data_IF_302863825964
#
_entry.id   IF_302863825964
#
_cell.length_a   1.000
_cell.length_b   1.000
_cell.length_c   1.000
_cell.angle_alpha   90.00
_cell.angle_beta   90.00
_cell.angle_gamma   90.00
#
_symmetry.space_group_name_H-M   'P 1'
#
loop_
_entity.id
_entity.type
_entity.pdbx_description
1 polymer ?
#
# COMPACT_ATOMS: atom_id res chain seq x y z
N UNK A 1 -25.22 -4.29 7.09
CA UNK A 1 -23.72 -4.14 6.29
C UNK A 1 -23.66 -2.39 6.47
N UNK A 2 -22.49 -1.90 6.37
CA UNK A 2 -22.22 -0.69 6.59
C UNK A 2 -22.04 0.06 5.19
N UNK A 3 -22.55 0.91 4.52
CA UNK A 3 -22.61 1.71 3.19
C UNK A 3 -21.20 2.92 3.36
N UNK A 4 -20.63 3.39 2.42
CA UNK A 4 -19.99 4.03 2.10
C UNK A 4 -19.96 5.04 3.25
N UNK A 5 -20.83 5.89 3.02
CA UNK A 5 -21.39 7.37 4.13
C UNK A 5 -21.17 7.00 5.87
N UNK A 6 -21.52 5.74 5.68
CA UNK A 6 -21.44 5.38 7.47
C UNK A 6 -19.92 4.64 7.64
N UNK A 7 -18.94 4.61 6.59
CA UNK A 7 -17.67 4.36 6.90
C UNK A 7 -17.00 5.63 6.74
N UNK A 8 -17.35 6.76 6.12
CA UNK A 8 -17.05 7.90 5.90
C UNK A 8 -17.23 8.51 7.32
N UNK A 9 -18.77 8.54 7.81
CA UNK A 9 -18.73 9.48 8.92
C UNK A 9 -17.81 8.70 10.30
N UNK A 10 -17.62 7.54 10.25
CA UNK A 10 -16.53 6.73 11.09
C UNK A 10 -15.56 6.89 11.41
N UNK A 11 -14.88 7.22 9.84
CA UNK A 11 -13.52 7.80 10.00
C UNK A 11 -13.07 9.23 10.28
N UNK A 12 -14.31 10.29 10.15
CA UNK A 12 -13.88 11.33 10.25
C UNK A 12 -13.33 11.71 11.86
N UNK A 13 -12.06 12.27 11.69
CA UNK A 13 -11.33 13.01 13.02
C UNK A 13 -10.86 11.55 13.48
N UNK A 14 -10.61 9.97 12.91
CA UNK A 14 -10.66 9.01 13.74
C UNK A 14 -9.05 8.59 14.17
N UNK A 15 -8.71 8.51 14.90
CA UNK A 15 -7.38 8.03 15.32
C UNK A 15 -6.86 6.31 14.73
N UNK A 16 -7.90 5.29 14.53
CA UNK A 16 -7.50 4.24 14.46
C UNK A 16 -9.25 3.90 13.87
N UNK A 17 -9.18 3.07 12.64
CA UNK A 17 -10.36 2.15 12.19
C UNK A 17 -11.28 1.44 12.85
N UNK A 18 -11.96 1.55 13.41
CA UNK A 18 -13.07 1.18 14.47
C UNK A 18 -13.32 -0.24 14.07
N UNK A 19 -12.92 -1.38 15.19
CA UNK A 19 -13.49 -2.65 15.04
C UNK A 19 -14.84 -3.24 13.84
N UNK A 20 -15.96 -2.43 14.21
CA UNK A 20 -16.94 -1.97 13.19
C UNK A 20 -16.94 -2.44 11.87
N UNK A 21 -16.08 -1.31 11.53
CA UNK A 21 -15.26 -1.11 9.93
C UNK A 21 -14.39 -2.19 9.83
N UNK A 22 -13.39 -2.56 10.66
CA UNK A 22 -12.67 -3.63 9.80
C UNK A 22 -12.91 -5.41 9.96
N UNK A 23 -14.69 -5.14 10.81
CA UNK A 23 -15.43 -6.80 10.48
C UNK A 23 -16.25 -6.47 9.06
N UNK A 24 -16.90 -5.41 8.94
CA UNK A 24 -17.23 -5.42 7.40
C UNK A 24 -16.02 -5.53 6.19
N UNK A 25 -14.74 -4.69 6.39
CA UNK A 25 -13.66 -5.27 5.45
C UNK A 25 -13.48 -6.84 5.58
N UNK A 26 -13.48 -7.57 6.58
CA UNK A 26 -13.62 -8.65 6.26
C UNK A 26 -14.51 -9.81 6.13
N UNK A 27 -15.83 -8.98 6.08
CA UNK A 27 -16.94 -9.93 5.34
C UNK A 27 -17.06 -9.54 4.33
N UNK A 28 -16.77 -8.40 3.31
CA UNK A 28 -16.49 -7.95 2.43
C UNK A 28 -15.65 -8.50 1.41
N UNK A 29 -14.70 -9.11 2.59
CA UNK A 29 -13.19 -9.82 1.73
C UNK A 29 -12.40 -8.79 1.19
N UNK A 30 -12.35 -7.43 1.61
CA UNK A 30 -11.26 -6.01 0.48
C UNK A 30 -10.10 -6.14 0.91
N UNK A 31 -10.06 -6.85 1.93
CA UNK A 31 -8.10 -7.35 1.46
C UNK A 31 -7.72 -8.18 0.95
N UNK A 32 -8.70 -9.38 0.70
CA UNK A 32 -8.33 -10.47 -0.04
C UNK A 32 -8.75 -10.23 -1.59
N UNK A 33 -8.54 -8.91 -2.21
CA UNK A 33 -9.00 -8.58 -3.72
C UNK A 33 -7.97 -9.19 -4.52
N UNK A 34 -6.58 -9.39 -4.36
CA UNK A 34 -5.76 -9.94 -4.96
C UNK A 34 -5.34 -11.46 -4.94
N UNK A 35 -6.10 -11.62 -3.58
CA UNK A 35 -5.89 -13.75 -2.88
C UNK A 35 -6.20 -14.38 -3.82
N UNK A 36 -5.95 -15.45 -4.61
CA UNK A 36 -6.63 -16.15 -5.21
C UNK A 36 -7.70 -16.72 -4.57
N UNK A 37 -8.80 -17.05 -5.60
CA UNK A 37 -10.04 -17.65 -4.99
C UNK A 37 -10.15 -18.97 -4.12
N UNK A 38 -8.89 -19.83 -4.50
CA UNK A 38 -8.87 -20.99 -3.93
C UNK A 38 -8.20 -21.19 -2.72
N UNK A 39 -7.89 -20.09 -2.53
CA UNK A 39 -7.76 -19.56 -0.84
C UNK A 39 -8.36 -18.60 -0.46
N UNK A 40 -10.08 -18.36 -0.70
CA UNK A 40 -10.73 -17.94 -0.57
C UNK A 40 -10.95 -16.50 -0.56
N UNK A 41 -10.23 -15.80 -1.49
CA UNK A 41 -9.98 -14.59 -1.70
C UNK A 41 -11.26 -13.94 -2.78
N UNK A 42 -11.21 -12.76 -3.41
CA UNK A 42 -11.79 -12.31 -4.56
C UNK A 42 -11.00 -12.82 -5.78
N UNK A 43 -9.79 -12.91 -5.70
CA UNK A 43 -9.11 -13.19 -7.18
C UNK A 43 -9.58 -11.81 -8.08
N UNK A 44 -9.74 -10.21 -8.08
CA UNK A 44 -9.63 -9.57 -8.77
C UNK A 44 -8.67 -9.86 -9.77
N UNK A 45 -8.99 -9.52 -10.92
CA UNK A 45 -7.82 -8.59 -12.34
C UNK A 45 -7.65 -7.48 -11.83
N UNK A 46 -6.16 -7.24 -12.26
CA UNK A 46 -5.52 -5.96 -12.07
C UNK A 46 -6.55 -5.03 -12.04
N UNK A 47 -6.68 -4.05 -13.22
CA UNK A 47 -8.04 -3.26 -13.36
C UNK A 47 -8.90 -2.61 -12.08
N UNK A 48 -10.01 -4.22 -11.95
CA UNK A 48 -10.91 -4.42 -11.00
C UNK A 48 -10.82 -3.94 -9.84
N UNK A 49 -9.10 -4.71 -9.05
CA UNK A 49 -8.86 -4.10 -8.09
C UNK A 49 -8.40 -2.49 -7.81
N UNK A 50 -7.64 -1.90 -8.95
CA UNK A 50 -7.29 -0.69 -9.29
C UNK A 50 -8.75 0.36 -9.13
N UNK A 51 -9.67 -0.14 -9.51
CA UNK A 51 -11.03 0.68 -9.26
C UNK A 51 -11.32 0.33 -7.93
N UNK A 52 -11.16 -0.97 -7.24
CA UNK A 52 -11.73 -0.60 -5.75
C UNK A 52 -10.39 0.39 -4.85
N UNK A 53 -9.69 0.22 -5.33
CA UNK A 53 -8.79 0.99 -4.24
C UNK A 53 -9.08 2.53 -4.61
N UNK A 54 -9.03 2.72 -5.63
CA UNK A 54 -9.32 4.53 -6.20
C UNK A 54 -10.79 4.80 -5.15
N UNK A 55 -12.04 3.92 -5.17
CA UNK A 55 -13.08 4.28 -4.41
C UNK A 55 -13.14 4.16 -3.03
N UNK A 56 -12.17 3.26 -2.65
CA UNK A 56 -11.88 3.21 -0.88
C UNK A 56 -10.99 4.60 -0.72
N UNK A 57 -9.79 4.87 -1.67
CA UNK A 57 -9.16 5.91 -1.25
C UNK A 57 -10.06 7.31 -1.45
N UNK A 58 -11.41 7.60 -2.05
CA UNK A 58 -12.39 8.59 -2.07
C UNK A 58 -13.24 8.10 -1.22
N UNK A 59 -13.62 7.30 -0.33
CA UNK A 59 -13.92 7.26 1.04
C UNK A 59 -13.36 7.85 1.64
N UNK A 60 -11.98 7.73 1.90
CA UNK A 60 -11.15 8.57 3.48
C UNK A 60 -10.09 7.89 2.73
N UNK A 61 -8.65 9.05 3.30
CA UNK A 61 -7.29 8.60 2.79
C UNK A 61 -6.82 7.82 3.72
N UNK A 62 -6.94 7.35 5.00
CA UNK A 62 -6.60 6.47 6.40
C UNK A 62 -6.93 5.18 5.50
N UNK A 63 -8.03 4.90 5.25
CA UNK A 63 -9.14 3.95 5.03
C UNK A 63 -8.76 3.29 3.57
N UNK A 64 -8.34 4.13 3.34
CA UNK A 64 -8.01 3.55 1.42
C UNK A 64 -6.48 2.95 1.45
N UNK A 65 -5.56 3.89 2.37
CA UNK A 65 -4.76 3.89 2.60
C UNK A 65 -3.97 2.43 3.17
N UNK A 66 -4.82 2.30 3.98
CA UNK A 66 -4.92 0.97 4.90
C UNK A 66 -5.23 -0.33 3.70
N UNK A 67 -5.91 -0.33 3.51
CA UNK A 67 -6.97 -1.22 2.44
C UNK A 67 -5.66 -1.38 1.09
N UNK A 68 -4.76 -0.27 0.63
CA UNK A 68 -4.03 -0.91 -0.32
C UNK A 68 -3.13 -1.45 -0.26
N UNK A 69 -2.24 -0.68 0.94
CA UNK A 69 -1.03 -1.31 1.51
C UNK A 69 -1.60 -3.27 2.17
N UNK A 70 -2.90 -3.15 2.99
CA UNK A 70 -2.71 -4.16 3.28
C UNK A 70 -3.50 -5.81 2.37
N UNK A 71 -3.73 -5.28 1.19
CA UNK A 71 -4.44 -5.86 0.34
C UNK A 71 -3.03 -6.11 -0.46
N UNK A 72 -2.17 -5.43 -0.54
CA UNK A 72 -1.17 -5.06 -1.54
C UNK A 72 -0.28 -6.44 -0.39
N UNK A 73 -0.35 -6.00 0.89
CA UNK A 73 0.54 -7.39 1.61
C UNK A 73 0.08 -9.32 1.27
N UNK A 74 -1.14 -8.25 1.46
CA UNK A 74 -1.87 -9.95 1.51
C UNK A 74 -2.00 -10.83 -0.24
N UNK A 75 -1.72 -9.77 -1.43
CA UNK A 75 -0.73 -10.68 -2.72
C UNK A 75 0.19 -11.59 -2.64
N UNK A 76 0.84 -11.56 -1.46
CA UNK A 76 2.45 -12.49 -1.32
C UNK A 76 1.72 -14.19 -1.32
N UNK A 77 0.21 -14.09 -0.69
CA UNK A 77 -0.33 -15.47 -0.56
C UNK A 77 -0.01 -16.30 -2.31
N UNK A 78 0.49 -15.44 -3.01
CA UNK A 78 0.81 -16.09 -4.44
C UNK A 78 2.27 -16.41 -4.31
N UNK A 79 3.54 -15.64 -3.34
CA UNK A 79 4.70 -15.89 -3.47
C UNK A 79 5.23 -16.90 -2.34
N UNK A 80 4.12 -17.31 -1.17
CA UNK A 80 4.51 -18.71 -0.58
C UNK A 80 3.86 -19.78 -0.94
N UNK A 81 4.57 -21.22 0.07
CA UNK A 81 3.60 -22.34 -0.28
C UNK A 81 2.69 -22.79 0.00
N UNK A 82 1.78 -23.09 -1.61
CA UNK A 82 0.53 -23.60 -1.40
C UNK A 82 0.05 -23.86 0.20
N UNK A 83 0.43 -25.29 0.71
CA UNK A 83 0.00 -25.45 1.74
C UNK A 83 0.14 -24.40 2.92
N UNK A 84 1.00 -23.68 3.03
CA UNK A 84 1.22 -22.58 3.86
C UNK A 84 -0.04 -21.42 3.60
N UNK A 85 0.17 -21.00 2.21
CA UNK A 85 -0.96 -20.45 1.47
C UNK A 85 -2.39 -20.56 2.09
N UNK A 86 -2.85 -21.84 2.05
CA UNK A 86 -3.79 -22.68 2.43
C UNK A 86 -4.44 -22.46 4.08
N UNK A 87 -3.05 -22.87 4.30
CA UNK A 87 -3.13 -23.07 6.24
C UNK A 87 -3.47 -21.54 6.59
N UNK A 88 -2.51 -20.28 5.93
CA UNK A 88 -2.34 -19.13 6.72
C UNK A 88 -4.01 -18.37 6.20
N UNK A 89 -4.76 -18.37 4.97
CA UNK A 89 -5.55 -17.98 4.08
C UNK A 89 -6.99 -18.63 4.91
N UNK A 90 -6.95 -19.75 5.42
CA UNK A 90 -8.39 -20.22 6.17
C UNK A 90 -8.93 -19.37 7.00
N UNK A 91 -8.53 -18.62 7.62
CA UNK A 91 -8.45 -17.62 8.57
C UNK A 91 -9.06 -16.17 7.64
N UNK A 92 -10.17 -16.24 7.66
CA UNK A 92 -11.80 -15.28 7.40
C UNK A 92 -10.59 -13.78 7.46
N UNK A 93 -10.30 -13.34 9.15
CA UNK A 93 -9.66 -12.86 9.40
C UNK A 93 -8.16 -12.21 9.08
N UNK A 94 -7.78 -12.95 8.18
CA UNK A 94 -6.34 -12.88 7.59
C UNK A 94 -5.39 -11.90 7.25
N UNK A 95 -5.05 -10.71 7.58
CA UNK A 95 -4.64 -9.23 7.29
C UNK A 95 -3.17 -9.28 7.64
N UNK A 96 -2.37 -9.19 6.29
CA UNK A 96 -0.81 -8.93 6.36
C UNK A 96 -0.48 -7.38 5.92
N UNK A 97 0.45 -7.40 6.57
CA UNK A 97 1.10 -5.82 6.52
C UNK A 97 2.47 -5.75 6.97
N UNK A 98 2.95 -4.74 6.53
CA UNK A 98 4.78 -4.58 6.85
C UNK A 98 5.30 -3.65 6.76
N UNK A 99 6.79 -3.89 6.23
CA UNK A 99 7.33 -2.99 5.67
C UNK A 99 8.24 -3.59 4.50
N UNK A 100 8.59 -2.57 3.91
CA UNK A 100 9.25 -2.77 2.79
C UNK A 100 10.77 -2.60 3.07
N UNK A 101 10.71 -1.80 4.00
CA UNK A 101 12.30 -1.48 4.52
C UNK A 101 13.22 -2.84 4.38
N UNK A 102 14.43 -2.70 4.30
CA UNK A 102 15.40 -4.09 4.78
C UNK A 102 15.48 -3.40 6.32
N UNK A 103 14.84 -3.64 7.32
CA UNK A 103 14.86 -3.19 8.66
C UNK A 103 15.98 -4.40 9.69
N UNK A 104 16.38 -5.52 9.56
CA UNK A 104 16.96 -6.51 10.20
C UNK A 104 18.26 -7.49 9.46
N UNK A 105 18.00 -8.26 10.27
CA UNK A 105 18.65 -9.74 9.97
C UNK A 105 18.01 -11.17 10.02
N UNK A 106 17.92 -12.53 9.14
CA UNK A 106 17.34 -13.75 9.25
C UNK A 106 18.98 -14.37 9.20
N UNK A 107 19.49 -15.18 10.23
CA UNK A 107 20.45 -15.41 10.49
C UNK A 107 20.26 -16.76 10.01
N UNK A 108 20.40 -17.77 9.30
CA UNK A 108 19.92 -18.94 8.43
C UNK A 108 20.56 -20.20 9.43
N UNK A 109 19.56 -21.66 9.76
CA UNK A 109 19.85 -22.28 10.73
C UNK A 109 20.09 -23.79 9.77
N UNK A 110 20.82 -24.82 10.35
CA UNK A 110 21.24 -25.85 9.76
C UNK A 110 19.52 -26.91 9.86
N UNK A 111 18.73 -26.42 10.25
CA UNK A 111 17.17 -26.82 10.54
C UNK A 111 16.51 -26.69 9.37
N UNK A 112 16.97 -25.50 8.46
CA UNK A 112 15.79 -24.71 7.51
C UNK A 112 14.99 -24.05 8.53
N UNK A 113 15.92 -23.36 9.13
CA UNK A 113 14.93 -22.31 10.07
C UNK A 113 15.71 -20.78 9.79
N UNK A 114 15.26 -19.95 10.39
CA UNK A 114 16.03 -18.41 10.59
C UNK A 114 15.67 -17.99 11.74
N UNK A 115 16.82 -17.13 12.48
CA UNK A 115 16.48 -16.62 13.69
C UNK A 115 16.53 -15.18 12.90
N UNK A 116 15.18 -14.50 13.44
CA UNK A 116 15.24 -13.12 12.73
C UNK A 116 15.49 -11.90 14.04
N UNK A 117 16.23 -11.07 13.39
CA UNK A 117 15.90 -10.02 14.48
C UNK A 117 16.27 -8.32 13.67
N UNK A 118 15.31 -7.79 14.14
CA UNK A 118 15.58 -6.34 13.88
C UNK A 118 14.63 -5.09 14.19
N UNK A 119 14.31 -4.12 13.81
CA UNK A 119 13.62 -3.07 13.78
C UNK A 119 12.86 -2.21 12.13
N UNK A 120 11.39 -2.35 12.22
CA UNK A 120 10.66 -2.64 10.90
C UNK A 120 9.71 -0.86 11.10
N UNK A 121 10.03 0.06 10.52
CA UNK A 121 9.11 1.32 10.26
C UNK A 121 7.73 1.44 9.30
N UNK A 122 7.00 1.91 9.58
CA UNK A 122 5.79 1.84 9.03
C UNK A 122 4.83 1.03 8.42
N UNK A 123 4.90 0.11 9.61
CA UNK A 123 3.94 -1.27 9.12
C UNK A 123 2.50 -0.68 8.78
N UNK A 124 1.93 -0.06 7.81
CA UNK A 124 0.16 -0.07 7.82
C UNK A 124 -0.33 -0.87 8.80
N UNK A 125 -1.85 0.21 9.15
CA UNK A 125 -2.56 -1.07 9.64
C UNK A 125 -2.58 -2.36 10.78
N UNK A 126 -0.99 -2.21 11.06
CA UNK A 126 -0.62 -2.78 12.52
C UNK A 126 -1.48 -3.33 13.45
N UNK A 127 -2.33 -2.11 13.95
CA UNK A 127 -3.53 -2.58 15.24
C UNK A 127 -3.74 -3.87 14.79
N UNK A 128 -4.31 -4.39 13.19
CA UNK A 128 -5.94 -4.95 12.82
C UNK A 128 -4.71 -6.21 12.25
N UNK A 129 -3.68 -6.05 11.90
CA UNK A 129 -2.76 -6.83 11.22
C UNK A 129 -2.81 -8.47 12.23
N UNK A 130 -2.62 -9.79 11.70
CA UNK A 130 -2.57 -10.64 12.18
C UNK A 130 -1.18 -11.47 11.93
N UNK A 131 -0.84 -10.91 10.73
CA UNK A 131 1.24 -11.39 10.65
C UNK A 131 1.77 -10.24 9.79
N UNK A 132 2.87 -9.76 9.95
CA UNK A 132 3.85 -9.08 9.41
C UNK A 132 4.22 -9.44 8.62
N UNK A 133 4.52 -8.69 7.46
CA UNK A 133 5.70 -9.30 6.57
C UNK A 133 6.98 -8.32 6.64
N UNK A 134 7.87 -8.45 6.59
CA UNK A 134 9.27 -7.89 6.90
C UNK A 134 10.39 -8.61 5.92
N UNK A 135 11.54 -7.83 5.83
CA UNK A 135 12.23 -7.77 4.74
C UNK A 135 13.79 -7.83 5.48
N UNK A 136 14.48 -8.51 5.32
CA UNK A 136 15.75 -8.85 5.87
C UNK A 136 16.83 -9.22 5.48
N UNK A 137 18.12 -9.20 5.85
CA UNK A 137 19.10 -9.70 5.09
C UNK A 137 19.60 -11.00 5.99
N UNK A 138 20.04 -11.99 4.45
CA UNK A 138 20.14 -13.26 5.23
C UNK A 138 21.60 -13.34 5.82
N UNK A 139 21.97 -14.38 6.83
CA UNK A 139 23.42 -14.22 6.89
C UNK A 139 23.20 -15.48 7.73
N UNK A 140 24.87 -15.91 7.69
CA UNK A 140 25.29 -17.37 7.98
C UNK A 140 26.25 -16.92 8.64
N UNK A 141 26.44 -17.64 10.17
CA UNK A 141 27.42 -17.77 10.82
C UNK A 141 28.29 -16.22 11.37
N UNK A 142 27.19 -15.07 11.50
CA UNK A 142 27.37 -13.83 11.76
C UNK A 142 27.60 -13.18 10.15
N UNK A 143 28.10 -14.19 9.55
CA UNK A 143 27.77 -13.18 8.02
C UNK A 143 26.96 -13.02 7.08
N UNK A 144 26.47 -11.62 6.53
CA UNK A 144 25.69 -11.35 5.48
C UNK A 144 26.31 -12.62 3.89
N UNK A 145 24.76 -13.29 3.38
CA UNK A 145 25.26 -13.70 2.40
C UNK A 145 25.26 -13.00 1.13
N UNK A 146 26.16 -13.38 -0.01
CA UNK A 146 25.75 -12.32 -1.16
C UNK A 146 25.52 -13.44 -2.31
N UNK A 147 24.98 -12.95 -3.50
CA UNK A 147 24.21 -13.30 -4.55
C UNK A 147 25.15 -13.36 -5.25
N UNK A 148 24.94 -14.34 -6.90
CA UNK A 148 25.96 -14.60 -7.85
C UNK A 148 26.85 -13.48 -7.88
N UNK A 149 26.10 -12.29 -7.94
CA UNK A 149 26.32 -10.91 -8.42
C UNK A 149 26.98 -10.11 -7.52
N UNK A 150 27.17 -10.54 -6.44
CA UNK A 150 27.56 -9.63 -5.13
C UNK A 150 26.44 -9.02 -4.02
N UNK A 151 25.76 -8.98 -4.51
CA UNK A 151 24.23 -8.17 -3.60
C UNK A 151 23.84 -8.67 -2.80
N UNK A 152 23.65 -8.15 -1.18
CA UNK A 152 23.27 -8.78 -0.27
C UNK A 152 21.78 -9.21 -0.48
N UNK A 153 21.99 -10.78 0.31
CA UNK A 153 20.79 -11.64 -0.21
C UNK A 153 19.71 -10.93 0.68
N UNK A 154 18.53 -10.64 0.18
CA UNK A 154 17.18 -10.57 0.99
C UNK A 154 15.97 -11.51 0.70
N UNK A 155 15.68 -11.51 1.72
CA UNK A 155 13.92 -12.50 1.90
C UNK A 155 12.93 -11.93 2.52
N UNK A 156 11.96 -11.86 2.45
CA UNK A 156 10.79 -11.48 2.86
C UNK A 156 10.20 -12.95 3.91
N UNK A 157 9.75 -12.09 5.15
CA UNK A 157 9.33 -13.40 6.03
C UNK A 157 7.62 -12.78 6.61
N UNK A 158 6.99 -13.86 6.55
CA UNK A 158 5.78 -13.56 7.48
C UNK A 158 5.90 -14.48 9.07
N UNK A 159 6.13 -13.31 9.93
CA UNK A 159 5.78 -13.48 11.13
C UNK A 159 4.62 -13.47 12.51
N UNK A 160 3.73 -13.97 12.18
CA UNK A 160 2.53 -13.86 13.68
C UNK A 160 2.72 -12.77 14.68
N UNK A 161 1.98 -12.00 14.34
CA UNK A 161 1.53 -10.47 15.09
C UNK A 161 1.74 -10.56 16.44
N UNK A 162 1.67 -11.83 17.24
CA UNK A 162 1.56 -12.35 18.78
C UNK A 162 3.08 -12.06 18.70
N UNK A 163 4.48 -12.48 17.79
CA UNK A 163 5.56 -12.86 18.16
C UNK A 163 6.43 -10.96 17.62
N UNK A 164 5.86 -10.21 17.27
CA UNK A 164 6.48 -9.42 17.25
C UNK A 164 6.14 -7.84 18.19
N UNK A 165 6.82 -6.96 18.53
CA UNK A 165 6.81 -5.95 19.96
C UNK A 165 6.12 -5.25 19.35
N UNK A 166 4.91 -4.46 18.71
CA UNK A 166 4.31 -3.10 17.65
C UNK A 166 4.60 -1.65 18.86
N UNK A 167 5.11 -1.17 18.20
CA UNK A 167 5.37 0.52 18.90
C UNK A 167 4.28 1.56 18.39
N UNK A 168 3.21 1.60 18.95
CA UNK A 168 2.40 2.99 18.34
C UNK A 168 2.81 4.06 18.50
N UNK A 169 3.74 4.33 17.79
CA UNK A 169 4.74 5.72 17.35
C UNK A 169 4.04 6.27 16.23
N UNK A 170 3.34 5.70 15.31
CA UNK A 170 2.61 6.85 14.51
C UNK A 170 2.02 8.09 14.62
N UNK A 171 2.83 9.22 14.39
CA UNK A 171 2.26 10.72 15.14
C UNK A 171 2.41 11.58 13.24
N UNK A 172 1.50 11.49 13.03
CA UNK A 172 1.45 12.07 11.36
C UNK A 172 0.70 13.37 11.60
N UNK A 173 0.73 13.99 10.48
CA UNK A 173 -0.39 15.08 10.26
C UNK A 173 -1.36 14.81 9.40
N UNK A 174 -1.85 13.81 8.58
CA UNK A 174 -2.61 13.51 8.04
C UNK A 174 -2.71 11.60 8.56
N UNK A 175 -3.70 10.90 7.46
CA UNK A 175 -3.02 9.60 7.65
C UNK A 175 -3.32 8.72 8.92
N UNK A 176 -4.10 9.64 10.41
CA UNK A 176 -4.26 9.15 11.40
C UNK A 176 -4.43 7.33 11.95
N UNK A 177 -5.55 7.35 11.06
CA UNK A 177 -6.25 5.99 11.46
C UNK A 177 -5.74 4.66 10.35
N UNK A 178 -4.91 4.94 9.69
CA UNK A 178 -4.00 4.06 9.20
C UNK A 178 -3.40 3.11 9.84
N UNK A 179 -3.07 3.24 11.02
CA UNK A 179 -2.54 2.74 11.64
C UNK A 179 -0.83 2.51 11.38
N UNK A 180 -0.06 3.35 11.27
CA UNK A 180 1.02 2.92 10.65
C UNK A 180 2.59 3.14 11.26
N UNK A 181 2.40 1.66 12.36
CA UNK A 181 3.23 1.83 13.18
C UNK A 181 4.52 0.87 13.32
N UNK A 182 5.66 1.22 14.10
CA UNK A 182 6.65 0.54 13.66
C UNK A 182 6.57 -0.81 14.82
N UNK A 183 7.22 -1.75 14.27
CA UNK A 183 7.41 -2.98 14.87
C UNK A 183 8.74 -4.00 15.27
N UNK A 184 8.94 -4.61 16.14
CA UNK A 184 10.29 -4.96 16.21
C UNK A 184 10.29 -6.75 16.34
N UNK A 185 10.82 -7.41 16.02
CA UNK A 185 11.74 -9.20 16.02
C UNK A 185 12.71 -9.10 16.60
N UNK A 186 12.38 -10.11 17.56
CA UNK A 186 13.64 -10.60 18.88
C UNK A 186 13.86 -11.72 19.56
N UNK A 187 15.17 -12.06 18.36
CA UNK A 187 15.13 -13.67 18.70
C UNK A 187 14.39 -14.74 18.35
N UNK A 188 13.15 -14.33 16.99
CA UNK A 188 11.98 -14.99 16.89
C UNK A 188 12.68 -16.65 15.76
N UNK A 189 11.90 -17.71 15.75
CA UNK A 189 12.68 -18.78 15.06
C UNK A 189 11.64 -19.05 14.33
N UNK A 190 11.92 -18.32 12.54
CA UNK A 190 10.97 -18.78 11.85
C UNK A 190 11.12 -20.11 10.64
N UNK A 191 10.58 -21.05 10.41
CA UNK A 191 10.85 -22.08 9.36
C UNK A 191 10.91 -21.13 8.09
N UNK A 192 11.81 -21.83 7.09
CA UNK A 192 12.06 -21.33 6.21
C UNK A 192 10.97 -21.74 4.92
N UNK A 193 9.51 -22.24 4.93
CA UNK A 193 7.99 -22.29 4.48
C UNK A 193 7.65 -20.82 4.65
N UNK A 194 7.65 -19.81 5.74
CA UNK A 194 7.23 -18.82 5.95
C UNK A 194 8.30 -17.48 5.13
N UNK A 195 9.26 -17.87 4.56
CA UNK A 195 9.60 -17.04 3.27
C UNK A 195 9.10 -17.03 2.28
N UNK A 196 9.97 -15.79 1.39
CA UNK A 196 9.27 -15.21 -0.22
C UNK A 196 10.72 -14.50 -0.36
N UNK A 197 10.42 -14.90 -1.92
CA UNK A 197 10.95 -13.76 -2.74
C UNK A 197 10.25 -13.04 -3.69
N UNK A 198 10.27 -11.37 -4.13
CA UNK A 198 9.04 -10.91 -4.81
C UNK A 198 8.71 -11.74 -6.47
N UNK A 199 9.57 -12.38 -7.10
CA UNK A 199 9.73 -12.76 -8.21
C UNK A 199 9.55 -14.45 -8.32
N UNK A 200 9.24 -14.76 -6.88
CA UNK A 200 8.98 -15.74 -7.00
C UNK A 200 7.14 -16.38 -6.68
N UNK A 201 6.45 -16.84 -7.93
CA UNK A 201 5.21 -17.63 -7.42
C UNK A 201 4.97 -18.96 -7.74
N UNK A 202 3.94 -19.22 -6.61
CA UNK A 202 3.33 -20.50 -6.78
C UNK A 202 2.19 -20.77 -7.04
N UNK A 203 1.87 -19.67 -7.78
CA UNK A 203 0.29 -19.04 -8.55
C UNK A 203 0.88 -19.20 -10.21
N UNK A 204 0.13 -19.75 -11.06
CA UNK A 204 -0.08 -19.23 -12.71
C UNK A 204 -1.03 -18.37 -12.92
N UNK A 205 -1.22 -16.94 -12.91
CA UNK A 205 -2.15 -15.93 -13.02
C UNK A 205 -1.24 -14.83 -13.82
N UNK A 206 -1.61 -14.42 -14.56
CA UNK A 206 -1.34 -12.66 -15.20
C UNK A 206 -1.26 -11.80 -14.20
N UNK A 207 -1.45 -11.70 -12.83
CA UNK A 207 -0.74 -11.29 -11.50
C UNK A 207 0.52 -11.35 -11.67
N UNK A 208 0.73 -12.46 -11.63
CA UNK A 208 2.03 -13.33 -10.98
C UNK A 208 3.42 -12.45 -12.04
N UNK A 209 2.75 -12.14 -12.91
CA UNK A 209 4.20 -11.85 -14.11
C UNK A 209 4.06 -9.87 -14.47
N UNK A 210 2.95 -9.71 -13.45
CA UNK A 210 3.10 -7.99 -13.61
C UNK A 210 4.66 -7.51 -12.41
N UNK A 211 5.25 -6.89 -13.15
CA UNK A 211 6.62 -6.66 -12.18
C UNK A 211 6.21 -6.05 -11.57
N UNK A 212 7.09 -6.40 -9.53
CA UNK A 212 6.47 -6.08 -8.72
C UNK A 212 6.13 -4.28 -8.35
N UNK A 213 7.40 -3.68 -9.32
CA UNK A 213 7.27 -2.07 -9.08
C UNK A 213 5.99 -1.80 -10.04
N UNK A 214 5.52 -2.16 -10.92
CA UNK A 214 4.32 -1.70 -11.57
C UNK A 214 3.28 -1.98 -10.82
N UNK A 215 3.16 -2.85 -10.51
CA UNK A 215 2.06 -3.34 -9.16
C UNK A 215 1.77 -2.34 -8.06
N UNK A 216 3.17 -1.71 -7.45
CA UNK A 216 3.08 -0.80 -6.69
C UNK A 216 2.58 0.13 -7.12
N UNK A 217 3.62 0.70 -8.27
CA UNK A 217 3.26 2.21 -9.03
C UNK A 217 1.53 2.15 -9.00
N UNK A 218 0.67 1.47 -9.57
CA UNK A 218 -0.57 1.82 -10.07
C UNK A 218 -1.28 1.31 -8.77
N UNK A 219 -1.04 0.94 -8.31
CA UNK A 219 -1.97 0.78 -7.04
C UNK A 219 -1.97 1.95 -6.06
N UNK A 220 -0.69 2.54 -5.82
CA UNK A 220 -0.40 3.83 -4.88
C UNK A 220 -0.97 4.98 -6.01
N UNK A 221 -0.98 5.31 -7.08
CA UNK A 221 -1.28 5.70 -7.82
C UNK A 221 -2.59 6.12 -8.30
N UNK A 222 -3.82 5.42 -8.06
CA UNK A 222 -4.98 5.40 -7.98
C UNK A 222 -5.35 6.08 -6.47
N UNK A 223 -4.30 5.45 -5.57
CA UNK A 223 -5.07 6.24 -4.41
C UNK A 223 -4.87 7.62 -4.51
N UNK A 224 -3.80 7.93 -4.65
CA UNK A 224 -3.30 9.56 -4.35
C UNK A 224 -4.78 10.28 -5.34
N UNK A 225 -5.12 9.33 -6.27
CA UNK A 225 -6.26 9.69 -7.35
C UNK A 225 -8.02 10.07 -6.78
N UNK A 226 -7.73 9.14 -5.55
CA UNK A 226 -9.22 8.90 -5.01
C UNK A 226 -8.96 9.92 -3.72
N UNK A 227 -8.00 9.67 -3.02
CA UNK A 227 -7.81 11.13 -2.25
C UNK A 227 -8.12 12.27 -2.88
N UNK A 228 -7.43 12.32 -3.78
CA UNK A 228 -7.75 14.15 -4.66
C UNK A 228 -9.25 14.07 -5.02
N UNK A 229 -10.02 13.23 -5.54
CA UNK A 229 -11.48 13.30 -5.59
C UNK A 229 -11.77 13.76 -4.51
N UNK A 230 -11.54 12.75 -3.47
CA UNK A 230 -12.71 13.15 -1.59
C UNK A 230 -12.10 14.76 -1.86
N UNK A 231 -10.68 15.11 -1.66
CA UNK A 231 -10.52 16.65 -1.32
C UNK A 231 -11.36 17.84 -2.26
N UNK A 232 -11.29 17.36 -3.47
CA UNK A 232 -12.44 18.45 -4.39
C UNK A 232 -13.96 18.15 -3.73
N UNK A 233 -14.40 17.08 -3.10
CA UNK A 233 -16.08 17.16 -3.18
C UNK A 233 -15.73 18.08 -1.31
N UNK A 234 -14.95 17.61 -0.82
CA UNK A 234 -14.77 18.47 0.49
C UNK A 234 -14.85 20.28 0.33
N UNK A 235 -14.02 20.43 -0.62
CA UNK A 235 -13.38 21.81 -0.64
C UNK A 235 -14.86 22.54 -1.72
N UNK A 236 -15.89 21.35 -2.38
CA UNK A 236 -17.07 21.69 -3.00
C UNK A 236 -17.88 22.93 -1.62
N UNK A 237 -17.89 21.65 -0.28
CA UNK A 237 -18.39 22.12 0.63
C UNK A 237 -18.56 23.27 1.36
N UNK A 238 -17.17 23.73 0.94
CA UNK A 238 -16.58 24.68 2.26
C UNK A 238 -16.78 26.62 0.98
N UNK A 239 -16.54 25.90 -0.86
CA UNK A 239 -16.81 26.91 -1.11
C UNK A 239 -17.29 26.63 -2.58
N UNK A 240 -18.47 26.38 -2.37
CA UNK A 240 -19.55 25.68 -3.92
C UNK A 240 -19.16 27.12 -4.56
N UNK A 241 -18.82 28.20 -4.27
CA UNK A 241 -18.53 29.49 -5.69
C UNK A 241 -17.70 29.09 -6.54
N UNK A 242 -16.30 28.05 -6.32
CA UNK A 242 -15.58 28.10 -6.82
C UNK A 242 -15.80 26.62 -7.96
N UNK A 243 -15.20 26.81 -9.34
CA UNK A 243 -15.47 25.72 -10.03
C UNK A 243 -14.44 24.82 -10.06
N UNK A 244 -14.53 23.46 -9.75
CA UNK A 244 -13.59 22.63 -9.85
C UNK A 244 -13.96 21.71 -10.87
N UNK A 245 -14.29 21.64 -11.75
CA UNK A 245 -14.80 20.94 -12.95
C UNK A 245 -12.96 20.64 -13.65
N UNK A 246 -12.54 21.91 -14.20
CA UNK A 246 -11.06 21.71 -14.33
C UNK A 246 -10.26 20.49 -13.62
N UNK A 247 -10.55 20.41 -12.68
CA UNK A 247 -9.81 19.54 -11.39
C UNK A 247 -10.49 18.02 -11.40
N UNK A 248 -11.26 18.23 -11.45
CA UNK A 248 -12.39 17.00 -11.27
C UNK A 248 -11.84 16.40 -12.98
N UNK A 249 -12.30 16.98 -13.97
CA UNK A 249 -11.53 16.51 -15.53
C UNK A 249 -10.43 15.86 -14.97
N UNK A 250 -9.40 16.69 -14.65
CA UNK A 250 -8.05 16.08 -14.54
C UNK A 250 -7.95 15.11 -13.62
N UNK A 251 -8.47 14.98 -12.90
CA UNK A 251 -8.44 13.32 -11.76
C UNK A 251 -9.20 12.46 -12.75
N UNK A 252 -10.12 12.27 -13.14
CA UNK A 252 -11.11 11.62 -13.88
C UNK A 252 -10.04 10.86 -15.38
N UNK A 253 -9.07 12.23 -16.34
CA UNK A 253 -8.54 11.92 -17.00
C UNK A 253 -7.02 11.10 -16.93
N UNK A 254 -6.69 11.62 -15.68
CA UNK A 254 -5.85 10.37 -15.05
C UNK A 254 -6.08 8.92 -14.49
N UNK A 255 -6.89 8.97 -13.81
CA UNK A 255 -7.80 7.57 -13.21
C UNK A 255 -7.83 6.49 -15.05
N UNK A 256 -8.58 7.37 -15.81
CA UNK A 256 -8.56 6.18 -17.41
C UNK A 256 -7.57 5.90 -17.63
N UNK A 257 -6.50 7.04 -17.56
CA UNK A 257 -4.90 6.75 -18.13
C UNK A 257 -4.04 5.64 -16.91
N UNK A 258 -4.59 5.35 -15.81
CA UNK A 258 -4.03 4.84 -15.11
C UNK A 258 -4.47 3.32 -15.51
N UNK A 259 -5.72 3.32 -15.66
CA UNK A 259 -6.30 2.33 -15.70
C UNK A 259 -5.71 1.52 -17.27
N UNK A 260 -5.79 2.58 -18.08
CA UNK A 260 -5.48 1.80 -19.53
C UNK A 260 -3.93 1.78 -19.41
N UNK A 261 -3.23 1.95 -18.28
CA UNK A 261 -1.65 1.71 -18.55
C UNK A 261 -1.60 0.11 -17.94
N UNK A 262 -3.05 -0.05 -17.15
CA UNK A 262 -3.43 -1.64 -16.39
C UNK A 262 -3.67 -2.40 -17.47
N UNK A 263 -4.35 -1.97 -18.39
CA UNK A 263 -5.07 -2.80 -19.31
C UNK A 263 -4.01 -3.89 -20.49
N UNK A 264 -2.88 -2.27 -20.81
CA UNK A 264 -1.62 -2.57 -21.36
C UNK A 264 -1.08 -2.98 -21.09
N UNK A 265 -1.00 -3.24 -19.76
CA UNK A 265 0.15 -4.61 -19.18
C UNK A 265 -0.79 -5.70 -19.41
N UNK A 266 -1.38 -6.11 -18.24
CA UNK A 266 -2.75 -7.18 -18.82
C UNK A 266 -2.15 -8.00 -20.37
N UNK A 267 -2.08 -6.93 -21.22
CA UNK A 267 -2.81 -7.10 -22.14
C UNK A 267 -1.40 -7.79 -23.28
N UNK A 268 -0.13 -7.33 -22.60
CA UNK A 268 1.24 -7.43 -23.28
C UNK A 268 1.33 -9.29 -22.21
N UNK A 269 1.06 -9.29 -21.21
CA UNK A 269 1.23 -10.57 -20.28
C UNK A 269 0.60 -11.37 -21.19
N UNK A 270 -0.27 -11.20 -21.56
CA UNK A 270 -1.89 -12.39 -22.03
C UNK A 270 -0.79 -12.84 -23.13
N UNK A 271 -0.33 -12.12 -23.97
CA UNK A 271 0.34 -12.05 -25.43
C UNK A 271 2.34 -12.64 -25.20
N UNK A 272 2.07 -13.32 -23.86
CA UNK A 272 3.93 -13.71 -23.47
C UNK A 272 4.79 -12.34 -24.13
N UNK A 273 4.75 -11.41 -23.60
CA UNK A 273 5.42 -10.52 -23.91
C UNK A 273 5.77 -9.54 -22.34
N UNK A 274 7.02 -9.59 -22.13
CA UNK A 274 7.83 -8.94 -21.11
C UNK A 274 7.22 -7.57 -20.82
N UNK A 275 7.28 -7.05 -19.54
CA UNK A 275 7.34 -5.33 -19.31
C UNK A 275 8.72 -5.24 -19.47
N UNK A 276 9.33 -4.48 -20.50
CA UNK A 276 10.53 -4.08 -20.72
C UNK A 276 10.88 -2.66 -19.72
N UNK A 277 12.16 -2.80 -19.09
CA UNK A 277 12.82 -2.05 -17.82
C UNK A 277 12.50 -0.32 -18.65
N UNK A 278 12.10 -0.18 -19.89
CA UNK A 278 12.13 0.95 -20.16
C UNK A 278 10.55 1.49 -19.91
N UNK A 279 9.74 0.55 -19.98
CA UNK A 279 8.48 0.88 -19.71
C UNK A 279 7.67 0.86 -18.25
N UNK A 280 8.56 0.16 -17.61
CA UNK A 280 8.71 0.02 -16.22
C UNK A 280 8.89 1.77 -15.90
N UNK A 281 10.15 2.22 -16.26
CA UNK A 281 10.74 3.60 -15.99
C UNK A 281 9.52 4.61 -16.23
N UNK A 282 8.54 4.03 -17.40
CA UNK A 282 7.45 5.77 -17.72
C UNK A 282 6.76 5.47 -17.25
N UNK A 283 6.15 4.35 -16.64
CA UNK A 283 5.12 4.69 -15.88
C UNK A 283 5.86 4.52 -14.39
N UNK A 284 6.44 4.67 -14.06
CA UNK A 284 6.91 5.29 -12.82
C UNK A 284 7.15 6.85 -12.65
N UNK A 285 7.95 7.27 -13.62
CA UNK A 285 8.21 8.79 -14.20
C UNK A 285 6.45 9.75 -14.36
N UNK A 286 5.92 8.67 -15.05
CA UNK A 286 4.15 9.35 -15.17
C UNK A 286 3.56 9.66 -13.64
N UNK A 287 3.95 8.35 -12.94
CA UNK A 287 3.51 8.74 -11.36
C UNK A 287 4.30 9.68 -10.80
N UNK A 288 5.37 9.99 -10.59
CA UNK A 288 6.52 11.11 -10.46
C UNK A 288 6.31 11.68 -10.53
N UNK A 289 5.50 12.92 -11.94
CA UNK A 289 4.57 13.79 -12.34
C UNK A 289 3.20 13.70 -12.20
N UNK A 290 2.62 13.17 -12.03
CA UNK A 290 1.44 12.94 -11.81
C UNK A 290 0.65 13.14 -10.46
N UNK A 291 1.95 12.65 -9.29
CA UNK A 291 1.94 13.60 -7.86
C UNK A 291 2.07 14.52 -7.77
N UNK A 292 3.34 15.23 -8.46
CA UNK A 292 3.79 16.84 -8.70
C UNK A 292 2.38 17.60 -8.69
N UNK A 293 2.10 17.16 -9.97
CA UNK A 293 0.78 17.83 -10.63
C UNK A 293 -0.05 18.16 -9.45
N UNK A 294 -0.61 16.99 -9.35
CA UNK A 294 -1.93 16.77 -7.94
C UNK A 294 -1.52 17.88 -6.57
N UNK A 295 -0.30 17.61 -6.14
CA UNK A 295 0.40 18.46 -5.13
C UNK A 295 -0.43 20.08 -4.99
N UNK A 296 0.46 20.65 -6.34
CA UNK A 296 0.21 21.53 -6.44
C UNK A 296 -1.26 21.99 -7.07
N UNK A 297 -2.05 21.53 -7.58
CA UNK A 297 -3.07 21.71 -7.80
C UNK A 297 -4.52 21.48 -6.72
N UNK A 298 -4.18 20.83 -5.93
CA UNK A 298 -4.60 20.95 -4.01
C UNK A 298 -4.31 22.03 -3.17
N UNK A 299 -2.84 22.39 -3.14
CA UNK A 299 -2.17 23.49 -2.57
C UNK A 299 -2.76 24.47 -3.25
N UNK A 300 -2.80 24.84 -4.24
CA UNK A 300 -3.33 25.69 -4.82
C UNK A 300 -5.17 26.25 -4.44
N UNK A 301 -5.36 25.02 -4.65
CA UNK A 301 -7.05 25.21 -4.20
C UNK A 301 -7.36 25.58 -2.33
N UNK A 302 -6.46 24.78 -1.93
CA UNK A 302 -6.60 24.65 -0.83
C UNK A 302 -6.16 26.12 0.18
N UNK A 303 -5.64 26.71 -0.89
CA UNK A 303 -5.20 28.45 -0.47
C UNK A 303 -6.21 29.34 -0.32
N UNK A 304 -7.08 28.82 -1.24
CA UNK A 304 -8.37 30.04 -1.66
C UNK A 304 -9.93 29.83 -1.05
N UNK A 305 -10.00 28.27 -0.03
CA UNK A 305 -10.52 28.05 0.66
C UNK A 305 -10.92 29.12 1.80
N UNK A 306 -9.67 29.89 2.36
CA UNK A 306 -10.04 30.45 4.01
C UNK A 306 -9.83 29.74 4.92
N UNK A 307 -10.19 30.81 5.46
CA UNK A 307 -9.32 30.23 7.16
C UNK A 307 -10.43 29.02 7.84
N UNK A 308 -11.53 29.12 7.44
CA UNK A 308 -12.29 27.87 7.91
C UNK A 308 -12.07 26.32 7.40
N UNK A 309 -10.97 26.52 6.75
CA UNK A 309 -10.26 25.10 5.63
C UNK A 309 -9.55 24.54 6.69
N UNK A 310 -8.94 25.66 7.43
CA UNK A 310 -7.84 24.98 8.44
C UNK A 310 -7.90 24.80 9.93
N UNK A 311 -9.66 24.74 10.14
CA UNK A 311 -10.04 24.25 11.32
C UNK A 311 -9.55 22.65 11.51
N UNK A 312 -9.37 22.01 12.71
CA UNK A 312 -8.58 21.00 12.80
C UNK A 312 -9.67 19.44 12.66
N UNK A 313 -10.83 19.79 12.93
CA UNK A 313 -12.21 18.69 13.10
C UNK A 313 -12.86 19.50 11.22
N UNK A 314 -12.52 20.51 10.76
CA UNK A 314 -12.81 20.17 9.03
C UNK A 314 -12.21 19.14 8.44
N UNK A 315 -13.59 18.56 7.41
CA UNK A 315 -13.35 16.93 6.99
C UNK A 315 -11.86 17.39 5.24
N UNK A 316 -12.33 18.65 4.97
CA UNK A 316 -11.34 19.46 4.01
C UNK A 316 -10.29 19.99 4.36
N UNK A 317 -9.85 19.80 5.94
CA UNK A 317 -8.11 19.81 6.17
C UNK A 317 -7.98 18.20 6.58
N UNK A 318 -8.75 17.50 6.84
CA UNK A 318 -8.46 16.19 7.21
C UNK A 318 -7.46 15.68 5.88
N UNK A 319 -8.18 15.92 4.67
CA UNK A 319 -7.92 15.02 4.03
C UNK A 319 -6.74 15.86 2.76
N UNK A 320 -6.88 16.97 3.16
CA UNK A 320 -5.68 17.80 3.01
C UNK A 320 -4.21 17.33 3.53
N UNK A 321 -4.26 17.16 4.86
CA UNK A 321 -3.51 16.54 5.74
C UNK A 321 -3.14 14.95 4.84
N UNK A 322 -4.02 14.20 4.75
CA UNK A 322 -4.02 13.11 4.34
C UNK A 322 -3.53 12.80 3.59
N UNK A 323 -3.80 13.34 2.15
CA UNK A 323 -3.10 13.51 0.85
C UNK A 323 -1.22 13.90 0.60
N UNK A 324 -1.03 14.66 1.99
CA UNK A 324 0.26 15.20 1.88
C UNK A 324 0.83 14.65 2.51
N UNK A 325 0.67 13.96 3.81
CA UNK A 325 1.18 12.65 4.17
C UNK A 325 1.41 11.45 3.73
N UNK A 326 0.88 10.85 2.76
CA UNK A 326 0.14 9.86 1.11
C UNK A 326 1.58 10.74 0.34
N UNK A 327 1.73 11.96 -0.04
CA UNK A 327 2.91 12.25 -0.71
C UNK A 327 4.06 12.11 -0.76
N UNK A 328 4.47 12.15 0.53
CA UNK A 328 5.54 11.61 1.52
C UNK A 328 5.89 10.20 1.48
N UNK A 329 5.47 8.87 0.92
CA UNK A 329 5.83 8.22 0.64
C UNK A 329 6.76 8.10 -0.51
N UNK A 330 7.91 7.26 0.15
CA UNK A 330 9.16 7.09 -0.30
C UNK A 330 9.02 6.60 -2.11
N UNK A 331 8.32 6.24 -2.55
CA UNK A 331 7.85 5.14 -3.98
C UNK A 331 7.85 6.12 -5.45
N UNK A 332 7.74 7.78 -4.84
CA UNK A 332 7.10 8.71 -5.96
C UNK A 332 8.29 9.73 -5.40
N UNK A 333 9.25 9.46 -4.43
CA UNK A 333 9.64 10.85 -4.10
C UNK A 333 11.28 11.01 -5.11
N UNK A 334 11.66 12.15 -5.09
CA UNK A 334 12.13 12.63 -6.36
C UNK A 334 13.38 12.08 -5.31
N UNK A 335 14.59 11.85 -6.16
CA UNK A 335 15.79 11.49 -6.03
C UNK A 335 16.61 12.50 -5.39
N UNK A 336 17.19 12.86 -4.49
CA UNK A 336 17.64 14.05 -3.68
C UNK A 336 18.55 14.33 -4.16
N UNK A 337 19.24 14.32 -5.54
CA UNK A 337 19.93 14.64 -7.20
C UNK A 337 19.03 15.10 -7.84
N UNK A 338 18.20 15.01 -8.12
CA UNK A 338 16.67 15.69 -9.09
C UNK A 338 16.36 16.95 -8.27
N UNK A 339 16.70 17.71 -7.08
CA UNK A 339 15.99 18.29 -6.63
C UNK A 339 16.77 19.79 -6.90
N UNK A 340 16.33 20.66 -7.57
CA UNK A 340 16.79 21.54 -7.95
C UNK A 340 16.08 23.03 -7.13
N UNK A 341 16.90 24.05 -6.18
CA UNK A 341 15.88 24.36 -4.91
C UNK A 341 16.21 26.18 -5.64
N UNK A 342 17.37 26.14 -6.71
CA UNK A 342 17.44 27.64 -7.38
C UNK A 342 16.20 28.62 -7.09
N UNK A 343 16.13 29.40 -6.59
CA UNK A 343 15.19 30.19 -6.63
C UNK A 343 15.64 31.44 -7.26
#
# INVERSE_FOLDING_TARGET
MLNIKDIRIELQGASIISDKVIEHIHEEKWLKIWVPKKYGGLGYRFEEGLKALFSWAETDGSFGWMLTLCAGANYFSRNIKPEVAELLFTNSKVCFGGSGMVGGTAERQKDNTYIINGSWNFATGAPHLTHFTLNAKITENGQTITDNNGNEMIHSFIVPKEQAKVIPNWKSMGMKASGTYSFIIENIVVNEEYSFVYDHFFTNDILDSIPFRVFADLTLLVNYLGIASHFIEEAECIRPQINFKSFENSVEKHLEKVLNIAREVENLLSDNREISAEKQNEIHTYGVNLIQQLSNQILTIYTQLGIRATETDSAVYQVFCDYFTAAMHSNFRPSAHDLDFSF
#
